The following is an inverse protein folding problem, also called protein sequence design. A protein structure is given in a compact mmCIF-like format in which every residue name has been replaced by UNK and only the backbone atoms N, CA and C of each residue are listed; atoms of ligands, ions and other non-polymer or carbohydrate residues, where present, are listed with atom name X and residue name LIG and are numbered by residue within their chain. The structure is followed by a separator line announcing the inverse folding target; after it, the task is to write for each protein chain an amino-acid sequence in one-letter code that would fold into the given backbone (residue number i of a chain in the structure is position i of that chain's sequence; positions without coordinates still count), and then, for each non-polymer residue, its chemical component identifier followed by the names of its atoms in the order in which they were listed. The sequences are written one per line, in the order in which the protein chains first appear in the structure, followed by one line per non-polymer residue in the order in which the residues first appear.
data_IF_464094184614
#
_entry.id   IF_464094184614
#
_cell.length_a   1.000
_cell.length_b   1.000
_cell.length_c   1.000
_cell.angle_alpha   90.00
_cell.angle_beta   90.00
_cell.angle_gamma   90.00
#
_symmetry.space_group_name_H-M   'P 1'
#
loop_
_entity.id
_entity.type
_entity.pdbx_description
1 polymer ?
#
# COMPACT_ATOMS: atom_id res chain seq x y z
N UNK A 1 -24.04 23.65 7.02
CA UNK A 1 -24.33 22.67 8.08
C UNK A 1 -25.47 23.53 8.14
N UNK A 2 -26.71 24.09 7.55
CA UNK A 2 -27.93 24.64 8.21
C UNK A 2 -28.97 23.88 8.18
N UNK A 3 -28.97 22.46 8.38
CA UNK A 3 -30.08 21.69 8.03
C UNK A 3 -29.74 20.29 9.17
N UNK A 4 -28.61 19.97 9.82
CA UNK A 4 -28.29 19.49 10.77
C UNK A 4 -29.26 19.77 11.69
N UNK A 5 -29.72 18.80 12.60
CA UNK A 5 -30.48 19.29 13.97
C UNK A 5 -29.95 18.03 15.02
N UNK A 6 -29.83 17.91 16.33
CA UNK A 6 -30.22 16.79 16.93
C UNK A 6 -31.31 16.50 17.81
N UNK A 7 -31.99 15.23 17.51
CA UNK A 7 -32.93 14.37 18.33
C UNK A 7 -32.30 13.18 19.10
N UNK A 8 -33.53 12.83 20.07
CA UNK A 8 -33.03 12.04 20.44
C UNK A 8 -33.68 10.83 20.17
N UNK A 9 -32.85 9.81 19.52
CA UNK A 9 -33.55 8.46 18.64
C UNK A 9 -32.90 7.59 19.56
N UNK A 10 -33.62 6.66 20.16
CA UNK A 10 -33.35 5.43 21.10
C UNK A 10 -32.56 5.57 22.22
N UNK A 11 -33.15 6.77 22.77
CA UNK A 11 -32.80 7.60 24.04
C UNK A 11 -31.38 7.94 24.20
N UNK A 12 -30.91 8.18 22.65
CA UNK A 12 -29.64 8.37 22.50
C UNK A 12 -29.22 10.27 21.64
N UNK A 13 -28.98 10.85 21.75
CA UNK A 13 -29.07 11.94 20.94
C UNK A 13 -28.02 11.43 19.63
N UNK A 14 -28.68 11.92 18.47
CA UNK A 14 -28.43 11.61 17.40
C UNK A 14 -28.38 13.11 16.16
N UNK A 15 -27.36 12.84 15.52
CA UNK A 15 -27.56 14.01 14.32
C UNK A 15 -28.26 13.84 13.53
N UNK A 16 -29.59 14.33 12.81
CA UNK A 16 -30.34 14.07 12.18
C UNK A 16 -30.70 15.16 10.68
N UNK A 17 -30.59 14.57 9.78
CA UNK A 17 -31.01 15.79 8.61
C UNK A 17 -32.31 15.90 8.36
N UNK A 18 -32.67 17.16 7.68
CA UNK A 18 -34.06 17.46 7.05
C UNK A 18 -34.30 16.54 5.64
N UNK A 19 -35.41 15.91 6.03
CA UNK A 19 -36.20 14.92 4.78
C UNK A 19 -35.80 15.40 3.47
N UNK A 20 -35.52 16.74 2.84
CA UNK A 20 -35.36 17.69 1.59
C UNK A 20 -33.82 17.27 1.48
N UNK A 21 -33.29 16.69 1.88
CA UNK A 21 -31.86 16.45 2.27
C UNK A 21 -31.65 15.01 1.64
N UNK A 22 -32.55 14.20 1.59
CA UNK A 22 -32.26 12.87 1.59
C UNK A 22 -31.06 12.38 0.05
N UNK A 23 -31.47 13.29 -1.16
CA UNK A 23 -30.95 13.58 -2.19
C UNK A 23 -29.26 13.60 -2.27
N UNK A 24 -29.57 14.47 -1.46
CA UNK A 24 -28.17 15.49 -1.14
C UNK A 24 -27.15 14.26 -0.80
N UNK A 25 -27.31 13.50 0.14
CA UNK A 25 -27.20 12.84 1.27
C UNK A 25 -26.53 11.61 0.70
N UNK A 26 -27.15 11.05 -0.29
CA UNK A 26 -27.41 10.02 -1.36
C UNK A 26 -25.78 9.94 -2.16
N UNK A 27 -25.74 11.79 -2.68
CA UNK A 27 -25.10 12.30 -3.27
C UNK A 27 -23.36 11.99 -2.30
N UNK A 28 -23.59 12.47 -1.56
CA UNK A 28 -22.43 12.15 -0.36
C UNK A 28 -21.71 10.83 -0.65
N UNK A 29 -22.99 10.11 -0.76
CA UNK A 29 -22.07 8.61 -0.78
C UNK A 29 -21.45 7.86 -2.14
N UNK A 30 -22.20 8.51 -3.12
CA UNK A 30 -21.97 8.42 -4.82
C UNK A 30 -20.54 8.83 -5.11
N UNK A 31 -20.70 10.40 -4.22
CA UNK A 31 -19.31 10.65 -4.45
C UNK A 31 -18.21 10.16 -4.01
N UNK A 32 -18.75 9.70 -2.65
CA UNK A 32 -17.28 8.94 -2.26
C UNK A 32 -16.96 7.47 -2.68
N UNK A 33 -18.53 6.96 -3.36
CA UNK A 33 -18.04 5.49 -4.32
C UNK A 33 -17.30 6.02 -5.45
N UNK A 34 -17.07 7.00 -6.22
CA UNK A 34 -17.06 7.91 -6.96
C UNK A 34 -15.23 7.93 -7.13
N UNK A 35 -14.94 8.32 -5.92
CA UNK A 35 -13.02 9.20 -5.94
C UNK A 35 -12.96 7.58 -5.15
N UNK A 36 -13.33 6.93 -4.43
CA UNK A 36 -12.90 5.37 -4.16
C UNK A 36 -12.76 4.35 -5.38
N UNK A 37 -13.09 4.55 -6.45
CA UNK A 37 -13.25 3.62 -7.60
C UNK A 37 -12.01 4.31 -8.40
N UNK A 38 -12.20 5.57 -8.73
CA UNK A 38 -11.26 6.52 -9.57
C UNK A 38 -10.17 7.00 -9.17
N UNK A 39 -9.51 7.31 -7.84
CA UNK A 39 -8.46 7.58 -7.17
C UNK A 39 -8.28 6.59 -6.46
N UNK A 40 -8.32 6.35 -5.48
CA UNK A 40 -7.71 5.45 -4.12
C UNK A 40 -7.91 4.11 -4.63
N UNK A 41 -8.45 3.86 -5.48
CA UNK A 41 -8.47 1.76 -6.00
C UNK A 41 -7.86 2.37 -7.28
N UNK A 42 -7.12 3.54 -7.85
CA UNK A 42 -6.78 3.61 -9.16
C UNK A 42 -5.31 2.66 -9.52
N UNK A 43 -5.46 1.85 -10.24
CA UNK A 43 -4.46 0.63 -10.75
C UNK A 43 -2.50 1.17 -10.52
N UNK A 44 -2.26 2.33 -10.70
CA UNK A 44 -1.39 2.57 -11.06
C UNK A 44 -0.91 3.05 -9.21
N UNK A 45 -2.00 3.91 -8.95
CA UNK A 45 -1.78 4.00 -7.27
C UNK A 45 -1.27 3.53 -6.52
N UNK A 46 -2.27 2.08 -6.24
CA UNK A 46 -1.69 0.85 -6.03
C UNK A 46 -0.93 -0.25 -5.99
N UNK A 47 -0.24 0.22 -7.26
CA UNK A 47 1.06 -0.23 -7.63
C UNK A 47 2.21 0.38 -6.99
N UNK A 48 2.25 1.49 -7.09
CA UNK A 48 3.36 2.49 -6.48
C UNK A 48 3.37 2.30 -4.80
N UNK A 49 1.96 2.36 -4.44
CA UNK A 49 2.28 1.82 -2.69
C UNK A 49 2.75 0.59 -2.45
N UNK A 50 2.32 -0.47 -3.55
CA UNK A 50 2.76 -1.60 -3.03
C UNK A 50 3.65 -1.73 -3.27
N UNK A 51 5.31 -1.15 -4.71
CA UNK A 51 6.52 -0.67 -4.37
C UNK A 51 7.06 -0.23 -3.26
N UNK A 52 6.37 0.79 -2.88
CA UNK A 52 6.71 1.62 -1.56
C UNK A 52 6.64 0.33 -0.65
N UNK A 53 6.13 -0.38 -0.04
CA UNK A 53 5.57 -1.54 1.08
C UNK A 53 7.04 -2.18 0.78
N UNK A 54 7.10 -2.77 -0.71
CA UNK A 54 8.01 -4.17 -0.72
C UNK A 54 9.45 -3.15 -0.39
N UNK A 55 9.73 -1.81 -0.86
CA UNK A 55 10.88 -1.14 -0.05
C UNK A 55 11.20 -1.02 1.59
N UNK A 56 10.28 -0.93 1.80
CA UNK A 56 10.22 -0.94 3.10
C UNK A 56 10.31 -2.00 4.17
N UNK A 57 9.92 -3.10 3.40
CA UNK A 57 10.11 -4.37 3.95
C UNK A 57 11.36 -4.87 3.73
N UNK A 58 12.26 -4.42 2.66
CA UNK A 58 13.88 -4.21 2.41
C UNK A 58 14.58 -3.55 3.43
N UNK A 59 13.92 -2.28 3.81
CA UNK A 59 14.89 -1.66 4.66
C UNK A 59 14.55 -1.54 6.20
N UNK A 60 13.46 -2.53 6.40
CA UNK A 60 13.55 -2.23 7.61
C UNK A 60 14.66 -2.89 8.81
N UNK A 61 15.12 -2.32 9.55
CA UNK A 61 15.77 -2.49 10.27
C UNK A 61 17.37 -2.66 10.15
N UNK A 62 17.23 -2.04 8.92
CA UNK A 62 19.07 -2.13 7.98
C UNK A 62 19.49 -1.00 7.87
N UNK A 63 18.46 0.33 7.98
CA UNK A 63 19.01 1.93 7.77
C UNK A 63 18.85 2.78 9.19
N UNK A 64 19.61 3.48 9.20
CA UNK A 64 20.17 4.40 9.98
C UNK A 64 19.57 5.68 10.44
N UNK A 65 18.55 6.32 11.12
CA UNK A 65 18.61 7.21 11.43
C UNK A 65 19.80 8.62 11.36
N UNK A 66 19.72 9.65 11.53
CA UNK A 66 20.43 10.98 11.84
C UNK A 66 21.14 11.04 12.73
N UNK A 67 20.71 10.44 13.77
CA UNK A 67 21.69 10.23 15.04
C UNK A 67 22.46 8.91 15.12
N UNK A 68 22.04 8.09 14.26
CA UNK A 68 22.92 6.88 14.32
C UNK A 68 22.18 5.39 14.93
N UNK A 69 20.44 5.66 15.04
CA UNK A 69 19.59 5.23 15.60
C UNK A 69 19.15 4.19 14.33
N UNK A 70 19.45 2.50 14.54
CA UNK A 70 18.46 1.59 13.68
C UNK A 70 17.07 2.06 13.83
N UNK A 71 16.62 2.31 12.57
CA UNK A 71 14.88 2.81 11.91
C UNK A 71 14.32 1.42 12.19
N UNK A 72 13.29 1.09 13.05
CA UNK A 72 11.79 -0.64 12.63
C UNK A 72 10.86 0.67 12.98
N UNK A 73 10.97 0.66 11.51
CA UNK A 73 9.90 0.48 10.40
C UNK A 73 8.16 0.64 10.91
N UNK A 74 8.32 -1.38 10.85
CA UNK A 74 6.71 -1.47 11.54
C UNK A 74 6.68 -1.49 13.02
N UNK A 75 8.16 -1.43 13.82
CA UNK A 75 7.63 -2.03 15.28
C UNK A 75 7.63 0.05 15.95
N UNK A 76 8.19 0.86 15.28
CA UNK A 76 8.28 2.07 15.66
C UNK A 76 6.57 2.60 15.57
N UNK A 77 5.59 2.26 14.10
CA UNK A 77 4.45 2.56 13.85
C UNK A 77 3.71 2.02 14.82
N UNK A 78 3.85 0.32 15.21
CA UNK A 78 3.33 -0.42 16.17
C UNK A 78 3.02 0.13 17.68
N UNK A 79 4.17 0.81 18.00
CA UNK A 79 4.70 1.50 19.50
C UNK A 79 3.82 2.39 19.74
N UNK A 80 3.59 3.40 18.77
CA UNK A 80 2.69 4.66 18.55
C UNK A 80 1.59 4.43 18.85
N UNK A 81 1.25 3.14 18.56
CA UNK A 81 -0.63 2.63 18.59
C UNK A 81 -0.62 2.06 19.56
N UNK A 82 -0.15 0.72 20.57
CA UNK A 82 -0.24 0.41 21.73
C UNK A 82 0.51 1.00 22.74
N UNK A 83 1.37 1.74 22.86
CA UNK A 83 2.30 2.23 23.81
C UNK A 83 1.40 3.32 24.62
N UNK A 84 1.45 3.11 26.02
CA UNK A 84 0.65 3.67 27.24
C UNK A 84 2.29 4.57 28.06
N UNK A 85 1.51 5.49 28.97
CA UNK A 85 2.47 5.92 29.40
C UNK A 85 3.92 6.90 29.26
N UNK A 86 4.77 6.47 29.99
CA UNK A 86 6.52 7.08 29.28
C UNK A 86 6.78 6.44 28.48
N UNK A 87 6.24 5.43 28.31
CA UNK A 87 6.67 4.59 26.74
C UNK A 87 6.31 5.44 25.72
N UNK A 88 4.96 5.79 25.54
CA UNK A 88 4.25 6.48 24.34
C UNK A 88 5.28 7.63 24.33
N UNK A 89 6.04 8.12 25.05
CA UNK A 89 7.00 9.78 24.54
C UNK A 89 7.72 9.35 23.81
N UNK A 90 8.45 8.40 23.92
CA UNK A 90 9.81 7.78 23.23
C UNK A 90 8.93 7.12 21.72
N UNK A 91 8.19 6.43 21.97
CA UNK A 91 7.15 5.66 20.19
C UNK A 91 7.17 6.63 19.69
N UNK A 92 6.45 8.14 20.04
CA UNK A 92 5.78 9.13 19.47
C UNK A 92 7.10 9.84 18.95
N UNK A 93 8.45 10.25 19.88
CA UNK A 93 9.45 10.89 19.29
C UNK A 93 9.86 9.94 17.85
N UNK A 94 9.98 8.69 18.19
CA UNK A 94 10.36 8.12 16.89
C UNK A 94 9.13 8.04 16.03
N UNK A 95 8.19 7.58 15.88
CA UNK A 95 7.28 8.12 14.81
C UNK A 95 7.38 9.43 13.82
N UNK A 96 7.44 10.28 14.98
CA UNK A 96 7.56 11.76 14.02
C UNK A 96 8.68 11.58 13.24
N UNK A 97 9.89 11.00 13.59
CA UNK A 97 10.84 11.05 12.71
C UNK A 97 10.22 10.23 11.25
N UNK A 98 9.47 9.57 11.18
CA UNK A 98 9.08 8.67 10.22
C UNK A 98 8.01 9.54 8.68
N UNK A 99 8.56 10.80 8.86
CA UNK A 99 7.86 11.27 7.73
C UNK A 99 8.39 10.77 6.92
N UNK A 100 7.65 11.22 5.07
CA UNK A 100 7.75 10.68 3.97
C UNK A 100 9.25 11.26 3.00
N UNK A 101 9.46 12.08 3.21
CA UNK A 101 10.56 12.66 2.94
C UNK A 101 11.87 12.33 3.81
N UNK A 102 11.84 12.25 4.83
CA UNK A 102 12.74 11.65 5.49
C UNK A 102 13.33 9.50 5.04
N UNK A 103 12.15 9.02 4.99
CA UNK A 103 12.42 8.12 4.81
C UNK A 103 12.33 7.68 3.61
N UNK A 104 12.21 8.33 2.41
CA UNK A 104 12.48 8.56 1.11
C UNK A 104 13.74 8.36 0.48
N UNK A 105 14.29 9.79 1.26
CA UNK A 105 16.10 9.91 1.38
C UNK A 105 16.57 8.98 1.91
N UNK A 106 16.42 8.74 3.15
CA UNK A 106 17.19 7.34 4.32
C UNK A 106 17.12 5.84 3.19
N UNK A 107 15.93 5.99 2.44
CA UNK A 107 16.21 4.28 1.44
C UNK A 107 17.13 4.76 -0.12
N UNK A 108 16.82 6.43 -0.33
CA UNK A 108 17.42 6.17 -2.08
C UNK A 108 18.75 6.48 -2.03
N UNK A 109 19.27 6.98 -0.80
CA UNK A 109 20.83 7.24 -0.79
C UNK A 109 21.69 6.38 -0.04
N UNK A 110 21.33 4.89 0.37
CA UNK A 110 21.48 4.44 0.44
C UNK A 110 23.03 3.14 0.08
N UNK A 111 24.15 3.76 1.05
CA UNK A 111 25.26 2.89 0.35
C UNK A 111 25.61 0.96 0.43
N UNK A 112 24.72 0.50 1.56
CA UNK A 112 24.92 -1.15 1.57
C UNK A 112 24.61 -0.93 -0.10
N UNK A 113 25.10 -2.36 -0.23
CA UNK A 113 24.86 -2.99 -1.70
C UNK A 113 23.70 -4.24 -1.17
N UNK A 114 23.32 -4.60 0.15
CA UNK A 114 22.48 -5.82 0.61
C UNK A 114 20.55 -5.15 0.14
N UNK A 115 20.66 -3.44 0.33
CA UNK A 115 19.90 -2.71 0.05
C UNK A 115 19.23 -1.96 -1.09
N UNK A 116 20.60 -2.38 -1.85
CA UNK A 116 20.48 -1.49 -3.14
C UNK A 116 18.94 -2.02 -4.01
N UNK A 117 17.98 -2.68 -3.41
CA UNK A 117 16.97 -3.73 -4.86
C UNK A 117 15.82 -2.69 -4.07
N UNK A 118 16.21 -1.82 -2.72
CA UNK A 118 14.63 -1.16 -2.15
C UNK A 118 15.08 0.33 -2.71
N UNK A 119 16.47 0.87 -2.96
CA UNK A 119 16.80 2.09 -3.60
C UNK A 119 16.13 1.77 -4.96
N UNK A 120 16.65 0.96 -5.98
CA UNK A 120 16.07 0.69 -7.77
C UNK A 120 14.77 1.18 -7.57
N UNK A 121 13.74 0.46 -6.50
CA UNK A 121 12.34 0.70 -6.27
C UNK A 121 11.78 2.02 -6.22
N UNK A 122 12.97 2.54 -5.56
CA UNK A 122 12.31 3.93 -5.07
C UNK A 122 12.45 4.82 -6.73
N UNK A 123 14.10 4.43 -7.02
CA UNK A 123 14.36 5.06 -8.38
C UNK A 123 13.38 4.57 -9.58
N UNK A 124 12.44 3.17 -9.34
CA UNK A 124 11.70 2.93 -10.11
C UNK A 124 10.40 3.75 -10.34
N UNK A 125 10.34 4.39 -9.23
CA UNK A 125 8.44 5.05 -9.15
C UNK A 125 9.04 6.45 -9.66
N UNK A 126 9.91 7.22 -9.30
CA UNK A 126 11.00 8.40 -9.46
C UNK A 126 10.82 8.43 -11.33
N UNK A 127 11.07 7.19 -11.48
CA UNK A 127 11.66 7.54 -13.26
C UNK A 127 10.17 7.24 -13.69
N UNK A 128 9.35 6.15 -13.48
CA UNK A 128 8.12 5.89 -13.90
C UNK A 128 7.78 5.78 -15.22
N UNK A 129 8.71 5.96 -16.20
CA UNK A 129 8.63 5.96 -17.67
C UNK A 129 9.67 5.41 -18.69
N UNK A 130 10.51 4.37 -18.11
CA UNK A 130 11.71 3.71 -18.47
C UNK A 130 11.09 2.15 -18.91
N UNK A 131 11.19 1.95 -20.03
CA UNK A 131 11.38 0.51 -20.41
C UNK A 131 12.52 0.08 -20.10
N UNK A 132 12.45 -1.07 -19.19
CA UNK A 132 13.01 -1.64 -17.95
C UNK A 132 13.56 -0.80 -16.67
N UNK A 133 12.43 0.15 -16.10
CA UNK A 133 12.66 0.89 -14.69
C UNK A 133 12.46 -0.30 -13.74
N UNK A 134 11.78 -1.42 -13.96
CA UNK A 134 11.71 -2.72 -12.80
C UNK A 134 10.19 -2.27 -12.48
N UNK A 135 9.38 -1.35 -12.98
CA UNK A 135 8.29 -0.55 -12.17
C UNK A 135 7.20 -1.89 -13.21
N UNK A 136 6.53 -2.05 -11.69
CA UNK A 136 5.30 -3.41 -11.95
C UNK A 136 4.64 -3.20 -13.13
N UNK A 137 4.41 -3.95 -13.51
CA UNK A 137 2.97 -3.69 -14.58
C UNK A 137 1.39 -4.32 -14.21
N UNK A 138 0.77 -3.56 -14.43
CA UNK A 138 -0.19 -4.16 -14.16
C UNK A 138 -1.04 -4.83 -15.01
N UNK A 139 -1.12 -6.53 -15.09
CA UNK A 139 -1.57 -7.64 -15.81
C UNK A 139 -2.92 -7.42 -16.14
N UNK A 140 -3.96 -7.45 -14.84
CA UNK A 140 -5.09 -7.65 -15.43
C UNK A 140 -5.92 -7.06 -14.08
N UNK A 141 -7.39 -7.06 -13.91
CA UNK A 141 -8.33 -7.05 -13.12
C UNK A 141 -9.58 -8.33 -13.51
N UNK A 142 -9.58 -9.09 -12.55
CA UNK A 142 -10.17 -10.37 -12.32
C UNK A 142 -11.78 -9.97 -11.34
N UNK A 143 -13.01 -9.45 -11.13
CA UNK A 143 -14.23 -8.95 -10.00
C UNK A 143 -14.71 -10.87 -10.17
N UNK A 144 -14.46 -11.18 -9.04
CA UNK A 144 -15.02 -12.38 -8.43
C UNK A 144 -16.62 -12.90 -8.27
N UNK A 145 -17.31 -14.06 -8.42
CA UNK A 145 -18.42 -13.76 -8.32
C UNK A 145 -18.74 -13.75 -6.83
N UNK A 146 -17.92 -14.34 -6.49
CA UNK A 146 -18.21 -14.90 -4.72
C UNK A 146 -16.62 -14.60 -4.11
N UNK A 147 -17.01 -14.83 -2.82
CA UNK A 147 -15.84 -14.08 -1.83
C UNK A 147 -15.11 -15.42 -1.44
N UNK A 148 -13.94 -15.48 -1.95
CA UNK A 148 -12.87 -16.84 -1.95
C UNK A 148 -11.50 -16.27 -0.49
N UNK A 149 -11.09 -17.32 0.35
CA UNK A 149 -10.57 -16.94 1.19
C UNK A 149 -8.82 -16.82 0.52
N UNK A 150 -8.09 -15.78 0.82
CA UNK A 150 -6.87 -15.34 0.53
C UNK A 150 -6.13 -17.22 -0.35
N UNK A 151 -5.96 -17.75 0.31
CA UNK A 151 -5.75 -19.22 0.19
C UNK A 151 -5.40 -20.01 -1.07
N UNK A 152 -6.62 -19.86 -1.28
CA UNK A 152 -7.47 -20.94 -2.12
C UNK A 152 -7.20 -19.57 -3.23
N UNK A 153 -7.63 -17.97 -3.74
CA UNK A 153 -6.84 -17.45 -4.84
C UNK A 153 -5.44 -17.61 -5.46
N UNK A 154 -4.43 -17.35 -3.96
CA UNK A 154 -3.16 -17.92 -4.21
C UNK A 154 -3.19 -19.20 -5.06
N UNK A 155 -3.40 -20.45 -4.48
CA UNK A 155 -3.46 -21.77 -4.83
C UNK A 155 -3.47 -21.60 -6.53
N UNK A 156 -4.94 -20.96 -6.66
CA UNK A 156 -5.15 -21.01 -8.11
C UNK A 156 -5.50 -19.63 -8.68
N UNK A 157 -3.95 -19.02 -8.53
CA UNK A 157 -3.79 -17.80 -9.34
C UNK A 157 -3.87 -17.61 -10.96
N UNK A 158 -3.11 -18.63 -11.23
CA UNK A 158 -3.28 -19.01 -12.86
C UNK A 158 -4.61 -19.14 -13.54
N UNK A 159 -5.44 -20.05 -12.91
CA UNK A 159 -7.08 -20.25 -13.65
C UNK A 159 -7.50 -18.89 -13.46
N UNK A 160 -7.19 -17.51 -12.75
CA UNK A 160 -7.87 -16.63 -12.33
C UNK A 160 -7.50 -15.36 -13.95
N UNK A 161 -6.58 -15.65 -14.19
CA UNK A 161 -5.74 -14.82 -15.25
C UNK A 161 -5.61 -14.91 -16.65
N UNK A 162 -7.18 -14.42 -17.42
CA UNK A 162 -7.73 -14.73 -18.61
C UNK A 162 -7.17 -15.00 -20.12
N UNK A 163 -6.00 -14.18 -19.66
CA UNK A 163 -5.03 -13.61 -21.03
C UNK A 163 -3.38 -13.77 -20.78
N UNK A 164 -2.98 -13.42 -19.10
CA UNK A 164 -1.64 -13.31 -18.80
C UNK A 164 -1.05 -14.79 -18.83
N UNK A 165 -1.88 -15.43 -18.68
CA UNK A 165 -1.42 -17.36 -18.73
C UNK A 165 -0.45 -17.42 -19.55
N UNK A 166 -0.40 -17.39 -20.40
CA UNK A 166 0.46 -17.65 -22.00
C UNK A 166 1.42 -17.21 -22.33
N UNK A 167 1.61 -15.72 -21.39
CA UNK A 167 2.64 -14.98 -22.24
C UNK A 167 3.73 -14.94 -20.42
N UNK A 168 2.86 -14.64 -19.78
CA UNK A 168 3.35 -14.86 -18.23
C UNK A 168 4.05 -16.41 -18.04
N UNK A 169 3.50 -17.69 -18.13
CA UNK A 169 3.84 -18.79 -17.97
C UNK A 169 5.04 -19.14 -18.69
N UNK A 170 5.08 -18.30 -20.06
CA UNK A 170 6.05 -18.66 -21.27
C UNK A 170 7.22 -18.30 -20.91
N UNK A 171 7.31 -16.61 -20.21
CA UNK A 171 8.58 -16.24 -19.66
C UNK A 171 8.89 -16.59 -18.05
N UNK A 172 8.04 -17.01 -17.36
CA UNK A 172 8.76 -18.30 -16.08
C UNK A 172 9.27 -19.62 -16.79
N UNK A 173 8.11 -20.28 -17.84
CA UNK A 173 8.96 -21.04 -18.61
C UNK A 173 10.60 -21.20 -19.16
N UNK A 174 11.01 -20.09 -19.37
CA UNK A 174 12.36 -19.70 -20.16
C UNK A 174 13.26 -19.48 -19.16
N UNK A 175 12.67 -18.83 -18.12
CA UNK A 175 13.45 -18.55 -16.61
C UNK A 175 13.59 -20.13 -15.98
N UNK A 176 13.40 -20.72 -15.80
CA UNK A 176 13.51 -22.27 -15.69
C UNK A 176 14.27 -22.95 -16.21
N UNK A 177 14.30 -22.99 -17.97
CA UNK A 177 15.18 -23.69 -18.71
C UNK A 177 16.75 -23.17 -18.72
N UNK A 178 16.80 -22.09 -18.33
CA UNK A 178 18.23 -20.92 -18.50
C UNK A 178 19.02 -21.80 -17.24
N UNK A 179 18.73 -22.86 -16.02
CA UNK A 179 19.25 -23.11 -15.07
C UNK A 179 19.20 -24.30 -15.09
N UNK A 180 19.00 -25.48 -15.93
CA UNK A 180 19.01 -26.56 -16.13
C UNK A 180 19.96 -27.39 -16.60
N UNK A 181 21.21 -26.47 -17.58
CA UNK A 181 22.13 -26.99 -18.22
C UNK A 181 23.94 -26.54 -17.86
N UNK A 182 23.69 -26.32 -17.01
CA UNK A 182 24.99 -26.53 -16.18
C UNK A 182 25.20 -27.59 -14.42
N UNK A 183 25.09 -28.45 -14.73
CA UNK A 183 25.67 -29.64 -13.74
C UNK A 183 25.37 -31.03 -14.58
#
# INVERSE_FOLDING_TARGET
MQFAKVFVVDGKAKICYRDKILESVYNVFRTRSNLHRLAYQHKIVTIVEKMFIDAFLLADGKITGPNGEILFLWEWSMAAAFSGGVQLKNALKQFSMLTDSFVHNCIKHITMPELRKAADLITAVERRSCKNSGFYRHVGLKILSHRYEESEILSNLCQFLPLGNKMVLNFYGDLTRGNSDEV
#
